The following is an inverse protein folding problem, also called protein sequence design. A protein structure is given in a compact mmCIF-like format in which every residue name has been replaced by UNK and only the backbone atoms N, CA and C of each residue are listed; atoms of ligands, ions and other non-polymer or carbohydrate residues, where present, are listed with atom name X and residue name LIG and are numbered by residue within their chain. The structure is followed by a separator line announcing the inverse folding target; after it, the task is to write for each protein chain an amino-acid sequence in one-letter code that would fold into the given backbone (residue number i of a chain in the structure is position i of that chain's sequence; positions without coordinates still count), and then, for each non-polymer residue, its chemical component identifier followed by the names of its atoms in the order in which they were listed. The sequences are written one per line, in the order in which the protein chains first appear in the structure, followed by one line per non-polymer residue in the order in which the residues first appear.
data_IF_737216522029
#
_entry.id   IF_737216522029
#
_cell.length_a   1.000
_cell.length_b   1.000
_cell.length_c   1.000
_cell.angle_alpha   90.00
_cell.angle_beta   90.00
_cell.angle_gamma   90.00
#
_symmetry.space_group_name_H-M   'P 1'
#
loop_
_entity.id
_entity.type
_entity.pdbx_description
1 polymer ?
#
# COMPACT_ATOMS: atom_id res chain seq x y z
N UNK A 1 -183.54 67.37 144.17
CA UNK A 1 -182.01 66.29 144.01
C UNK A 1 -181.08 66.66 142.90
N UNK A 2 -180.15 66.89 142.89
CA UNK A 2 -179.46 67.46 141.59
C UNK A 2 -178.08 66.94 141.59
N UNK A 3 -177.30 65.57 142.08
CA UNK A 3 -176.17 65.15 142.10
C UNK A 3 -176.21 64.25 141.83
N UNK A 4 -176.30 63.77 140.12
CA UNK A 4 -175.88 62.30 139.52
C UNK A 4 -175.48 63.25 137.97
N UNK A 5 -175.47 64.22 137.45
CA UNK A 5 -175.36 64.61 136.15
C UNK A 5 -173.84 65.04 136.31
N UNK A 6 -173.32 65.65 136.96
CA UNK A 6 -171.84 66.41 136.34
C UNK A 6 -170.97 65.09 137.12
N UNK A 7 -171.02 63.95 137.61
CA UNK A 7 -169.86 62.73 137.52
C UNK A 7 -170.32 62.05 136.46
N UNK A 8 -171.24 62.17 135.48
CA UNK A 8 -171.10 61.38 133.70
C UNK A 8 -170.80 62.32 133.54
N UNK A 9 -170.11 63.20 133.34
CA UNK A 9 -169.12 64.03 132.65
C UNK A 9 -167.96 64.05 132.59
N UNK A 10 -167.22 63.78 134.36
CA UNK A 10 -166.22 64.17 134.26
C UNK A 10 -165.68 62.38 133.72
N UNK A 11 -166.14 61.57 133.45
CA UNK A 11 -165.69 60.20 133.52
C UNK A 11 -165.85 59.89 132.00
N UNK A 12 -166.43 60.84 130.85
CA UNK A 12 -166.46 61.12 129.83
C UNK A 12 -164.88 61.46 129.36
N UNK A 13 -164.66 62.56 130.18
CA UNK A 13 -163.17 63.33 129.52
C UNK A 13 -161.90 62.23 130.51
N UNK A 14 -161.60 61.77 131.11
CA UNK A 14 -160.90 60.97 132.04
C UNK A 14 -161.08 59.56 130.59
N UNK A 15 -161.93 58.73 130.37
CA UNK A 15 -161.83 58.44 129.35
C UNK A 15 -161.08 58.34 127.85
N UNK A 16 -161.76 59.70 127.13
CA UNK A 16 -161.11 59.96 126.46
C UNK A 16 -159.86 60.58 126.59
N UNK A 17 -159.03 60.98 127.36
CA UNK A 17 -157.70 61.14 127.58
C UNK A 17 -156.81 59.82 128.22
N UNK A 18 -157.28 59.30 128.69
CA UNK A 18 -157.39 57.69 128.40
C UNK A 18 -156.52 57.02 127.27
N UNK A 19 -157.67 57.12 126.78
CA UNK A 19 -157.71 56.67 124.88
C UNK A 19 -156.77 57.86 124.05
N UNK A 20 -156.62 58.86 124.10
CA UNK A 20 -155.43 59.78 123.66
C UNK A 20 -154.29 59.46 123.82
N UNK A 21 -154.02 58.62 125.12
CA UNK A 21 -152.65 58.53 125.74
C UNK A 21 -152.12 57.30 125.19
N UNK A 22 -153.12 56.06 125.27
CA UNK A 22 -153.06 54.52 124.32
C UNK A 22 -152.67 54.87 123.21
N UNK A 23 -153.18 55.98 122.18
CA UNK A 23 -153.26 55.94 120.78
C UNK A 23 -151.78 56.60 120.85
N UNK A 24 -151.23 57.42 121.76
CA UNK A 24 -150.03 57.91 121.75
C UNK A 24 -148.72 57.06 121.52
N UNK A 25 -148.71 56.04 123.11
CA UNK A 25 -148.12 54.89 123.39
C UNK A 25 -148.08 53.99 122.01
N UNK A 26 -149.19 53.23 121.82
CA UNK A 26 -149.31 52.51 120.43
C UNK A 26 -148.75 52.98 119.35
N UNK A 27 -148.56 54.68 118.96
CA UNK A 27 -147.98 54.88 117.53
C UNK A 27 -146.62 55.40 118.07
N UNK A 28 -146.01 55.12 119.72
CA UNK A 28 -144.02 55.58 119.73
C UNK A 28 -144.24 53.92 119.50
N UNK A 29 -144.36 52.92 120.41
CA UNK A 29 -144.33 51.71 120.29
C UNK A 29 -144.17 51.13 118.91
N UNK A 30 -145.20 51.72 118.24
CA UNK A 30 -145.59 51.50 116.66
C UNK A 30 -143.95 52.00 115.85
N UNK A 31 -143.77 53.57 116.00
CA UNK A 31 -142.35 54.00 115.75
C UNK A 31 -140.61 53.38 116.14
N UNK A 32 -140.79 53.06 117.51
CA UNK A 32 -139.66 52.41 118.14
C UNK A 32 -139.76 50.66 117.77
N UNK A 33 -140.62 49.79 117.42
CA UNK A 33 -140.91 48.65 116.50
C UNK A 33 -140.15 48.71 115.08
N UNK A 34 -140.10 50.05 114.34
CA UNK A 34 -139.76 50.19 113.17
C UNK A 34 -138.88 50.52 113.16
N UNK A 35 -138.08 51.32 113.84
CA UNK A 35 -136.62 51.77 114.40
C UNK A 35 -135.69 50.83 114.75
N UNK A 36 -136.22 49.78 115.47
CA UNK A 36 -135.84 48.13 115.83
C UNK A 36 -135.45 47.60 114.74
N UNK A 37 -136.81 47.14 114.28
CA UNK A 37 -136.65 46.55 112.63
C UNK A 37 -135.40 46.73 111.47
N UNK A 38 -135.27 48.06 111.90
CA UNK A 38 -133.98 49.17 110.93
C UNK A 38 -133.03 48.74 111.61
N UNK A 39 -132.47 48.90 112.32
CA UNK A 39 -131.73 48.73 113.39
C UNK A 39 -130.87 47.36 113.21
N UNK A 40 -131.87 46.22 113.53
CA UNK A 40 -131.91 45.50 113.08
C UNK A 40 -131.57 44.55 111.60
N UNK A 41 -132.00 45.29 111.02
CA UNK A 41 -131.58 45.06 109.50
C UNK A 41 -130.48 45.51 108.87
N UNK A 42 -129.99 46.65 109.43
CA UNK A 42 -128.67 46.85 109.42
C UNK A 42 -127.64 46.42 109.86
N UNK A 43 -127.76 45.81 111.03
CA UNK A 43 -126.58 45.05 111.99
C UNK A 43 -126.57 43.36 110.96
N UNK A 44 -127.79 43.15 110.67
CA UNK A 44 -127.07 41.89 109.97
C UNK A 44 -126.94 42.34 108.49
N UNK A 45 -127.22 43.34 107.82
CA UNK A 45 -126.33 43.63 106.48
C UNK A 45 -125.12 43.92 106.71
N UNK A 46 -124.71 44.91 107.68
CA UNK A 46 -122.96 45.18 108.00
C UNK A 46 -122.33 43.41 108.93
N UNK A 47 -122.88 42.88 109.27
CA UNK A 47 -122.60 41.29 109.25
C UNK A 47 -122.48 40.82 107.85
N UNK A 48 -123.27 40.48 106.78
CA UNK A 48 -122.62 39.74 105.85
C UNK A 48 -122.14 40.78 104.83
N UNK A 49 -121.82 42.02 105.06
CA UNK A 49 -121.06 43.15 104.12
C UNK A 49 -119.53 42.55 105.10
N UNK A 50 -119.37 43.01 106.30
CA UNK A 50 -118.42 42.18 107.10
C UNK A 50 -117.56 40.45 106.50
N UNK A 51 -118.70 39.66 106.56
CA UNK A 51 -118.01 37.92 106.17
C UNK A 51 -117.66 38.31 104.60
N UNK A 52 -118.32 38.96 103.99
CA UNK A 52 -118.04 39.39 102.56
C UNK A 52 -116.77 40.05 102.35
N UNK A 53 -116.06 40.98 103.13
CA UNK A 53 -115.32 41.53 103.00
C UNK A 53 -114.18 40.79 103.45
N UNK A 54 -114.35 39.85 104.58
CA UNK A 54 -113.24 38.80 105.02
C UNK A 54 -113.14 37.73 104.64
N UNK A 55 -114.03 37.16 103.21
CA UNK A 55 -113.58 36.23 102.71
C UNK A 55 -113.11 37.26 101.51
N UNK A 56 -113.42 38.10 100.72
CA UNK A 56 -112.36 38.79 100.09
C UNK A 56 -111.12 38.96 99.93
N UNK A 57 -110.86 39.25 101.14
CA UNK A 57 -109.08 39.38 102.22
C UNK A 57 -108.73 38.27 102.10
N UNK A 58 -109.21 37.08 102.34
CA UNK A 58 -108.57 35.68 102.37
C UNK A 58 -108.39 35.36 101.18
N UNK A 59 -108.96 35.90 100.35
CA UNK A 59 -108.48 35.43 98.78
C UNK A 59 -107.75 36.28 98.05
N UNK A 60 -107.67 37.75 98.21
CA UNK A 60 -106.69 38.45 97.90
C UNK A 60 -105.11 38.09 99.14
N UNK A 61 -105.30 37.37 99.95
CA UNK A 61 -104.18 37.09 100.80
C UNK A 61 -103.53 36.01 100.37
N UNK A 62 -104.56 34.71 99.96
CA UNK A 62 -103.69 33.76 98.91
C UNK A 62 -103.49 34.28 97.86
N UNK A 63 -103.83 35.35 96.80
CA UNK A 63 -103.12 35.61 95.34
C UNK A 63 -102.43 36.53 95.72
N UNK A 64 -102.28 37.31 96.73
CA UNK A 64 -100.85 37.56 96.71
C UNK A 64 -99.67 36.84 97.33
N UNK A 65 -100.09 35.61 98.11
CA UNK A 65 -98.91 34.48 97.80
C UNK A 65 -98.91 33.78 97.24
N UNK A 66 -99.71 33.37 96.26
CA UNK A 66 -99.63 32.78 94.85
C UNK A 66 -98.82 33.87 94.19
N UNK A 67 -98.71 35.28 93.67
CA UNK A 67 -98.18 35.92 93.16
C UNK A 67 -96.84 36.16 93.74
N UNK A 68 -96.28 35.87 94.98
CA UNK A 68 -95.14 35.91 95.62
C UNK A 68 -94.14 34.90 95.26
N UNK A 69 -94.46 33.56 95.38
CA UNK A 69 -94.38 32.13 95.05
C UNK A 69 -93.71 32.41 93.94
N UNK A 70 -95.09 32.77 92.72
CA UNK A 70 -94.36 33.27 91.37
C UNK A 70 -93.07 34.09 91.21
N UNK A 71 -93.17 35.66 91.68
CA UNK A 71 -92.41 36.11 91.95
C UNK A 71 -90.54 35.72 92.18
N UNK A 72 -90.59 34.81 93.12
CA UNK A 72 -89.97 33.96 93.84
C UNK A 72 -89.26 32.88 92.95
N UNK A 73 -90.35 32.15 92.32
CA UNK A 73 -90.02 31.12 91.30
C UNK A 73 -89.06 31.47 89.99
N UNK A 74 -89.32 32.77 89.48
CA UNK A 74 -89.59 33.42 88.21
C UNK A 74 -87.64 34.52 88.63
N UNK A 75 -87.83 34.68 90.07
CA UNK A 75 -86.54 35.42 90.53
C UNK A 75 -85.42 34.40 90.24
N UNK A 76 -85.77 33.11 91.42
CA UNK A 76 -84.21 31.76 91.29
C UNK A 76 -84.54 31.45 88.92
N UNK A 77 -85.40 31.23 88.63
CA UNK A 77 -84.91 31.14 87.21
C UNK A 77 -84.32 32.08 86.05
N UNK A 78 -84.22 32.94 86.73
CA UNK A 78 -83.37 34.67 86.28
C UNK A 78 -81.94 34.52 86.79
N UNK A 79 -81.94 34.21 88.01
CA UNK A 79 -80.56 33.90 89.02
C UNK A 79 -80.03 32.52 88.24
N UNK A 80 -80.45 31.89 87.91
CA UNK A 80 -80.01 30.61 87.31
C UNK A 80 -79.67 30.97 86.27
N UNK A 81 -80.64 31.14 85.25
CA UNK A 81 -79.95 32.26 83.65
C UNK A 81 -78.81 32.99 83.74
N UNK A 82 -78.88 34.12 84.52
CA UNK A 82 -77.63 34.86 84.60
C UNK A 82 -76.22 34.09 85.14
N UNK A 83 -76.30 33.28 86.53
CA UNK A 83 -75.33 32.23 86.45
C UNK A 83 -75.06 31.48 84.86
N UNK A 84 -75.91 30.74 84.37
CA UNK A 84 -75.50 30.16 83.23
C UNK A 84 -75.24 31.08 81.79
N UNK A 85 -75.53 32.38 81.51
CA UNK A 85 -74.85 33.39 80.70
C UNK A 85 -73.41 33.71 81.20
N UNK A 86 -73.27 33.99 82.16
CA UNK A 86 -71.71 34.06 83.03
C UNK A 86 -70.93 33.27 83.10
N UNK A 87 -71.14 32.48 82.97
CA UNK A 87 -70.23 30.79 82.63
C UNK A 87 -69.83 30.67 81.53
N UNK A 88 -71.03 30.77 80.68
CA UNK A 88 -70.82 30.70 79.41
C UNK A 88 -69.50 31.91 78.56
N UNK A 89 -69.67 32.92 78.91
CA UNK A 89 -68.98 34.27 78.93
C UNK A 89 -68.05 34.25 79.31
N UNK A 90 -67.58 33.52 80.58
CA UNK A 90 -66.05 33.14 81.13
C UNK A 90 -65.62 31.71 80.26
N UNK A 91 -66.51 30.94 80.22
CA UNK A 91 -65.70 29.83 79.06
C UNK A 91 -64.96 30.52 78.00
N UNK A 92 -65.60 31.22 77.17
CA UNK A 92 -65.97 31.66 75.69
C UNK A 92 -64.62 32.74 76.02
N UNK A 93 -64.74 33.30 77.08
CA UNK A 93 -63.57 34.74 77.32
C UNK A 93 -61.84 33.58 77.58
N UNK A 94 -62.12 32.73 78.05
CA UNK A 94 -60.77 31.28 78.65
C UNK A 94 -60.01 30.80 77.22
N UNK A 95 -61.34 30.56 76.43
CA UNK A 95 -61.02 29.66 75.15
C UNK A 95 -60.53 30.89 74.31
N UNK A 96 -61.25 32.14 74.36
CA UNK A 96 -60.46 33.01 73.34
C UNK A 96 -59.30 33.33 73.18
N UNK A 97 -59.00 33.48 74.67
CA UNK A 97 -57.73 34.05 75.09
C UNK A 97 -56.42 33.13 74.81
N UNK A 98 -56.71 32.00 75.06
CA UNK A 98 -55.65 30.57 75.04
C UNK A 98 -55.18 30.25 73.52
N UNK A 99 -56.65 30.89 72.59
CA UNK A 99 -56.59 30.76 71.08
C UNK A 99 -55.62 32.02 70.80
N UNK A 100 -55.49 33.01 71.24
CA UNK A 100 -54.93 34.26 71.03
C UNK A 100 -53.16 33.55 71.53
N UNK A 101 -53.00 33.25 72.69
CA UNK A 101 -51.62 33.04 73.12
C UNK A 101 -51.07 31.79 72.08
N UNK A 102 -52.06 30.79 72.14
CA UNK A 102 -51.29 29.81 70.59
C UNK A 102 -51.13 30.64 69.59
N UNK A 103 -51.88 31.36 68.72
CA UNK A 103 -51.23 32.37 67.77
C UNK A 103 -49.86 33.11 67.83
N UNK A 104 -49.82 33.72 69.42
CA UNK A 104 -48.85 34.79 69.31
C UNK A 104 -47.48 33.27 69.20
N UNK A 105 -48.11 31.98 70.01
CA UNK A 105 -46.67 31.11 69.64
C UNK A 105 -46.23 30.72 68.99
N UNK A 106 -47.05 30.63 67.85
CA UNK A 106 -46.87 30.05 66.77
C UNK A 106 -46.69 31.02 66.03
N UNK A 107 -46.82 32.25 65.51
CA UNK A 107 -46.34 33.33 64.92
C UNK A 107 -45.25 34.25 65.96
N UNK A 108 -45.14 33.84 66.57
CA UNK A 108 -43.35 34.44 67.75
C UNK A 108 -42.34 33.58 67.38
N UNK A 109 -41.38 33.96 66.78
CA UNK A 109 -40.03 33.99 67.07
C UNK A 109 -39.22 35.76 66.81
N UNK A 110 -38.43 35.99 67.30
CA UNK A 110 -37.50 36.98 67.11
C UNK A 110 -37.81 38.79 67.52
N UNK A 111 -39.42 39.13 67.71
CA UNK A 111 -39.93 40.48 68.75
C UNK A 111 -39.98 40.26 70.23
N UNK A 112 -39.58 41.03 71.21
CA UNK A 112 -39.84 40.31 72.39
C UNK A 112 -40.56 40.75 72.73
N UNK A 113 -40.43 39.92 74.19
CA UNK A 113 -41.42 39.60 75.53
C UNK A 113 -42.31 41.38 76.01
N UNK A 114 -42.76 42.04 75.29
CA UNK A 114 -43.61 43.40 76.07
C UNK A 114 -44.53 42.51 76.57
N UNK A 115 -44.49 43.26 77.96
CA UNK A 115 -45.74 42.63 78.76
C UNK A 115 -47.21 42.99 78.52
N UNK A 116 -47.38 43.13 77.36
CA UNK A 116 -48.85 43.53 76.90
C UNK A 116 -50.12 41.69 76.65
N UNK A 117 -50.86 41.81 77.37
CA UNK A 117 -51.86 40.93 76.47
C UNK A 117 -51.87 41.03 74.89
N UNK A 118 -52.26 39.70 74.45
CA UNK A 118 -52.02 39.28 73.18
C UNK A 118 -52.89 40.08 72.36
N UNK A 119 -52.89 40.97 71.95
CA UNK A 119 -53.71 41.96 71.12
C UNK A 119 -53.94 41.27 69.36
N UNK A 120 -54.87 41.42 69.12
CA UNK A 120 -55.11 40.97 67.68
C UNK A 120 -54.97 41.77 66.75
N UNK A 121 -54.43 43.26 66.77
CA UNK A 121 -53.73 44.02 65.54
C UNK A 121 -52.22 43.56 65.43
N UNK A 122 -51.61 43.36 66.88
CA UNK A 122 -50.13 42.61 66.88
C UNK A 122 -49.86 41.27 66.09
N UNK A 123 -50.97 40.19 66.24
CA UNK A 123 -51.32 38.62 65.37
C UNK A 123 -51.24 39.82 63.93
N UNK A 124 -52.28 40.32 63.85
CA UNK A 124 -52.89 40.37 62.35
C UNK A 124 -51.25 41.61 61.33
N UNK A 125 -50.81 42.20 62.52
CA UNK A 125 -49.40 42.93 61.65
C UNK A 125 -48.43 42.02 61.41
N UNK A 126 -48.21 40.77 62.47
CA UNK A 126 -47.39 39.89 62.15
C UNK A 126 -47.72 39.01 61.26
N UNK A 127 -49.13 38.40 60.64
CA UNK A 127 -49.32 37.46 59.65
C UNK A 127 -49.27 38.59 58.45
N UNK A 128 -49.40 39.65 58.11
CA UNK A 128 -49.04 40.25 57.29
C UNK A 128 -47.62 41.23 56.64
N UNK A 129 -47.17 40.81 57.98
CA UNK A 129 -45.07 40.91 57.24
C UNK A 129 -44.98 39.77 57.37
N UNK A 130 -44.70 39.16 57.91
CA UNK A 130 -44.72 37.25 57.17
C UNK A 130 -45.21 37.12 55.24
N UNK A 131 -46.82 37.60 55.57
CA UNK A 131 -46.80 37.17 54.09
C UNK A 131 -46.13 38.29 53.33
N UNK A 132 -46.02 39.36 53.44
CA UNK A 132 -44.97 40.42 52.81
C UNK A 132 -43.23 39.95 52.19
N UNK A 133 -43.12 39.71 53.93
CA UNK A 133 -41.78 38.69 53.44
C UNK A 133 -41.69 37.16 52.95
N UNK A 134 -42.61 36.67 53.06
CA UNK A 134 -43.37 35.23 51.75
C UNK A 134 -43.35 35.80 50.27
N UNK A 135 -43.64 36.77 50.14
CA UNK A 135 -43.84 37.20 48.76
C UNK A 135 -42.59 37.75 48.08
N UNK A 136 -41.65 38.43 49.32
CA UNK A 136 -40.34 38.79 48.57
C UNK A 136 -39.37 37.85 48.38
N UNK A 137 -39.50 36.71 48.74
CA UNK A 137 -39.03 35.28 48.83
C UNK A 137 -39.54 34.80 47.64
N UNK A 138 -40.78 34.84 47.26
CA UNK A 138 -40.85 34.25 46.37
C UNK A 138 -40.40 34.71 44.76
N UNK A 139 -40.58 36.18 44.68
CA UNK A 139 -40.08 37.10 43.49
C UNK A 139 -38.42 37.15 43.76
N UNK A 140 -37.93 36.89 44.80
CA UNK A 140 -36.19 36.05 45.07
C UNK A 140 -35.81 34.78 44.00
N UNK A 141 -36.72 34.10 44.90
CA UNK A 141 -36.42 32.96 44.13
C UNK A 141 -37.05 32.73 42.34
N UNK A 142 -38.14 33.40 42.09
CA UNK A 142 -38.12 33.64 40.25
C UNK A 142 -37.08 34.51 39.81
N UNK A 143 -36.81 35.28 40.83
CA UNK A 143 -35.58 36.28 39.62
C UNK A 143 -33.96 34.97 40.01
N UNK A 144 -33.73 33.90 40.74
CA UNK A 144 -33.06 33.14 40.76
C UNK A 144 -33.03 32.22 39.81
N UNK A 145 -33.99 31.35 39.64
CA UNK A 145 -34.59 30.92 38.82
C UNK A 145 -34.04 31.33 37.27
N UNK A 146 -34.75 32.59 36.88
CA UNK A 146 -34.62 33.11 36.22
C UNK A 146 -33.29 33.29 35.53
N UNK A 147 -32.58 33.62 36.55
CA UNK A 147 -30.92 33.50 36.40
C UNK A 147 -30.30 32.15 36.34
N UNK A 148 -30.39 31.29 37.10
CA UNK A 148 -29.96 29.71 36.62
C UNK A 148 -30.43 29.70 34.93
N UNK A 149 -32.06 29.85 34.82
CA UNK A 149 -32.28 29.24 33.27
C UNK A 149 -31.25 29.70 31.98
N UNK A 150 -30.97 31.35 32.64
CA UNK A 150 -30.05 32.22 31.56
C UNK A 150 -29.25 31.44 31.68
N UNK A 151 -28.01 31.45 32.77
CA UNK A 151 -27.04 30.31 32.80
C UNK A 151 -26.54 29.39 31.98
N UNK A 152 -28.20 28.50 32.33
CA UNK A 152 -27.88 27.19 31.41
C UNK A 152 -27.65 26.98 29.98
N UNK A 153 -28.94 28.04 29.40
CA UNK A 153 -28.65 28.52 28.01
C UNK A 153 -27.65 29.30 27.42
N UNK A 154 -26.31 29.84 28.25
CA UNK A 154 -25.28 30.45 27.88
C UNK A 154 -24.46 29.39 28.17
N UNK A 155 -24.38 27.92 29.04
CA UNK A 155 -23.60 26.65 28.87
C UNK A 155 -23.66 26.43 27.85
N UNK A 156 -25.24 25.87 27.23
CA UNK A 156 -25.32 25.30 26.23
C UNK A 156 -25.11 25.78 24.73
N UNK A 157 -25.17 27.03 24.49
CA UNK A 157 -24.72 27.85 23.44
C UNK A 157 -23.17 27.81 23.23
N UNK A 158 -22.43 27.32 25.18
CA UNK A 158 -20.63 27.88 24.98
C UNK A 158 -20.36 26.34 24.58
N UNK A 159 -21.43 25.15 25.02
CA UNK A 159 -20.81 24.04 24.40
C UNK A 159 -21.24 23.87 22.91
N UNK A 160 -22.12 24.09 22.33
CA UNK A 160 -22.07 23.46 20.78
C UNK A 160 -21.47 24.64 20.18
N UNK A 161 -20.49 26.03 20.72
CA UNK A 161 -19.81 26.68 19.76
C UNK A 161 -18.28 26.27 20.38
N UNK A 162 -18.47 25.32 21.29
CA UNK A 162 -16.82 24.75 21.41
C UNK A 162 -17.20 23.05 20.51
N UNK A 163 -18.24 22.33 20.70
CA UNK A 163 -18.30 21.33 19.29
C UNK A 163 -17.70 21.53 18.03
N UNK A 164 -19.03 22.88 17.72
CA UNK A 164 -18.45 23.41 16.37
C UNK A 164 -16.94 23.95 15.95
N UNK A 165 -15.97 24.50 16.85
CA UNK A 165 -15.00 24.71 16.55
C UNK A 165 -13.94 23.47 16.47
N UNK A 166 -14.27 22.05 17.36
CA UNK A 166 -13.64 21.07 17.79
C UNK A 166 -14.08 20.19 16.11
N UNK A 167 -15.46 20.10 15.10
CA UNK A 167 -15.57 19.89 14.27
C UNK A 167 -14.67 20.24 13.23
N UNK A 168 -14.58 21.37 13.36
CA UNK A 168 -13.86 22.63 12.05
C UNK A 168 -12.16 21.95 12.56
N UNK A 169 -11.57 22.40 13.66
CA UNK A 169 -10.21 21.87 13.75
C UNK A 169 -9.73 20.22 13.41
N UNK A 170 -10.80 19.43 13.59
CA UNK A 170 -10.76 17.61 13.14
C UNK A 170 -10.53 17.72 11.54
N UNK A 171 -11.61 18.48 10.63
CA UNK A 171 -11.44 18.75 9.44
C UNK A 171 -10.24 19.28 8.95
N UNK A 172 -9.38 20.40 9.33
CA UNK A 172 -8.22 20.86 9.13
C UNK A 172 -7.47 19.99 9.61
N UNK A 173 -7.95 19.14 10.30
CA UNK A 173 -6.30 18.23 10.79
C UNK A 173 -6.29 17.40 9.75
N UNK A 174 -7.07 16.55 9.03
CA UNK A 174 -7.47 15.83 8.26
C UNK A 174 -7.09 16.02 7.04
N UNK A 175 -7.92 17.62 6.47
CA UNK A 175 -7.20 18.05 5.33
C UNK A 175 -5.84 18.15 5.47
N UNK A 176 -5.29 19.04 6.14
CA UNK A 176 -3.61 18.73 6.36
C UNK A 176 -3.25 17.63 6.49
N UNK A 177 -3.55 16.60 7.26
CA UNK A 177 -2.60 15.06 6.73
C UNK A 177 -2.80 14.72 5.29
N UNK A 178 -3.87 14.63 4.69
CA UNK A 178 -4.06 14.59 3.01
C UNK A 178 -3.38 15.33 2.17
N UNK A 179 -2.47 16.39 2.62
CA UNK A 179 -1.66 17.46 2.35
C UNK A 179 -0.94 16.92 2.25
N UNK A 180 -0.43 16.68 3.60
CA UNK A 180 1.39 15.94 4.29
C UNK A 180 1.38 15.05 3.47
N UNK A 181 0.43 13.68 3.34
CA UNK A 181 1.06 12.80 2.56
C UNK A 181 0.93 12.67 1.18
N UNK A 182 0.41 13.73 0.48
CA UNK A 182 0.45 14.19 -0.92
C UNK A 182 1.88 14.85 -1.60
N UNK A 183 2.47 15.56 -0.40
CA UNK A 183 3.73 15.96 -0.77
C UNK A 183 4.79 14.88 -0.56
N UNK A 184 4.38 14.28 0.16
CA UNK A 184 5.74 13.26 0.41
C UNK A 184 5.66 12.54 -0.91
N UNK A 185 4.36 12.01 -1.63
CA UNK A 185 3.99 11.41 -2.51
C UNK A 185 5.18 12.41 -3.80
N UNK A 186 4.83 13.55 -3.26
CA UNK A 186 5.31 14.46 -4.46
C UNK A 186 6.84 14.45 -4.56
N UNK A 187 7.47 14.69 -3.46
CA UNK A 187 8.48 14.33 -3.08
C UNK A 187 9.59 13.38 -3.54
N UNK A 188 8.82 12.09 -2.68
CA UNK A 188 9.53 10.37 -3.52
C UNK A 188 9.18 10.76 -4.99
N UNK A 189 8.28 11.13 -5.71
CA UNK A 189 8.41 11.10 -7.73
C UNK A 189 9.59 11.87 -7.68
N UNK A 190 9.99 13.04 -7.43
CA UNK A 190 11.16 13.93 -7.93
C UNK A 190 12.03 13.26 -7.39
N UNK A 191 12.65 12.81 -6.18
CA UNK A 191 13.81 12.20 -5.66
C UNK A 191 13.94 10.95 -6.96
N UNK A 192 12.87 10.36 -6.94
CA UNK A 192 12.91 9.06 -8.01
C UNK A 192 13.35 10.16 -9.64
N UNK A 193 12.31 10.46 -9.79
CA UNK A 193 13.01 11.57 -11.12
C UNK A 193 14.51 12.20 -11.13
N UNK A 194 15.15 12.65 -9.84
CA UNK A 194 16.35 13.23 -10.24
C UNK A 194 17.04 11.98 -10.19
N UNK A 195 17.10 10.99 -9.43
CA UNK A 195 18.22 9.79 -9.67
C UNK A 195 17.93 8.93 -11.08
N UNK A 196 16.91 9.06 -11.55
CA UNK A 196 16.62 8.79 -13.13
C UNK A 196 17.77 9.81 -13.64
N UNK A 197 17.33 11.23 -14.19
CA UNK A 197 18.77 12.04 -14.56
C UNK A 197 20.11 11.62 -14.34
N UNK A 198 20.07 12.18 -12.77
CA UNK A 198 21.51 11.10 -12.66
C UNK A 198 22.06 10.07 -13.17
N UNK A 199 21.53 8.97 -13.20
CA UNK A 199 21.50 8.39 -14.18
C UNK A 199 22.21 8.19 -15.66
N UNK A 200 21.31 8.93 -16.47
CA UNK A 200 21.26 9.67 -17.76
C UNK A 200 22.54 10.46 -17.98
N UNK A 201 22.37 11.33 -16.96
CA UNK A 201 23.63 11.90 -17.13
C UNK A 201 25.28 11.13 -17.28
N UNK A 202 24.81 10.17 -16.19
CA UNK A 202 26.37 9.63 -16.01
C UNK A 202 26.72 8.32 -17.64
N UNK A 203 25.24 7.83 -18.40
CA UNK A 203 25.09 7.23 -19.38
C UNK A 203 25.74 8.01 -20.46
N UNK A 204 24.86 9.78 -20.80
CA UNK A 204 25.56 10.59 -21.60
C UNK A 204 27.36 10.37 -21.64
N UNK A 205 27.82 10.72 -20.18
CA UNK A 205 29.35 11.03 -19.79
C UNK A 205 29.60 9.59 -20.40
N UNK A 206 29.23 8.44 -20.28
CA UNK A 206 29.91 7.12 -20.75
C UNK A 206 29.88 7.07 -21.97
N UNK A 207 28.74 7.78 -22.85
CA UNK A 207 28.55 7.29 -24.54
C UNK A 207 29.68 8.45 -24.86
N UNK A 208 29.40 9.85 -24.56
CA UNK A 208 30.59 10.68 -25.08
C UNK A 208 32.30 10.71 -25.11
N UNK A 209 32.36 9.47 -23.91
CA UNK A 209 34.12 9.12 -23.49
C UNK A 209 34.05 7.89 -24.73
N UNK A 210 33.39 7.23 -25.13
CA UNK A 210 33.08 6.28 -25.91
C UNK A 210 33.59 6.45 -27.57
N UNK A 211 32.66 7.36 -27.72
CA UNK A 211 32.66 8.29 -29.10
C UNK A 211 34.18 8.84 -29.27
N UNK A 212 34.42 9.92 -28.18
CA UNK A 212 36.20 10.21 -28.06
C UNK A 212 37.22 9.32 -28.63
N UNK A 213 36.85 8.12 -28.34
CA UNK A 213 38.07 7.18 -28.21
C UNK A 213 37.41 6.42 -29.45
N UNK A 214 36.60 6.58 -29.95
CA UNK A 214 36.08 6.20 -31.55
C UNK A 214 36.72 7.09 -32.34
N UNK A 215 36.61 8.58 -32.70
CA UNK A 215 37.38 9.73 -33.38
C UNK A 215 38.88 9.30 -32.98
N UNK A 216 39.32 9.20 -32.14
CA UNK A 216 40.52 8.70 -31.58
C UNK A 216 41.36 8.05 -32.70
N UNK A 217 40.84 6.72 -32.51
CA UNK A 217 41.38 5.68 -33.10
C UNK A 217 41.21 5.88 -35.08
N UNK A 218 39.58 6.60 -34.90
CA UNK A 218 39.78 6.82 -37.05
C UNK A 218 40.75 8.08 -37.07
N UNK A 219 41.14 8.70 -36.19
CA UNK A 219 42.02 10.09 -36.68
C UNK A 219 41.27 11.00 -36.82
N UNK A 220 40.18 11.20 -36.55
CA UNK A 220 39.13 12.68 -36.73
C UNK A 220 38.92 13.66 -35.44
N UNK A 221 40.09 13.69 -34.27
CA UNK A 221 40.59 14.19 -33.18
C UNK A 221 39.86 15.77 -33.52
N UNK A 222 41.00 16.25 -34.34
CA UNK A 222 41.07 17.54 -34.90
C UNK A 222 39.86 17.98 -35.59
N UNK A 223 39.09 17.53 -36.04
CA UNK A 223 38.21 17.64 -36.60
C UNK A 223 36.73 17.48 -35.67
N UNK A 224 36.25 17.21 -34.68
CA UNK A 224 35.55 16.34 -33.70
C UNK A 224 35.18 17.78 -32.47
N UNK A 225 36.93 18.79 -32.72
CA UNK A 225 36.45 19.90 -31.62
C UNK A 225 35.44 20.54 -32.47
N UNK A 226 35.52 21.02 -33.36
CA UNK A 226 34.78 22.49 -34.20
C UNK A 226 33.39 22.51 -34.26
N UNK A 227 33.09 21.01 -34.22
CA UNK A 227 31.80 20.19 -35.60
C UNK A 227 30.65 20.43 -34.19
N UNK A 228 30.78 19.83 -33.39
CA UNK A 228 30.24 18.84 -31.96
C UNK A 228 29.74 17.85 -32.41
N UNK A 229 28.99 17.33 -31.13
CA UNK A 229 28.64 15.58 -30.80
C UNK A 229 27.92 15.06 -31.93
N UNK A 230 26.81 15.63 -32.19
CA UNK A 230 25.66 14.70 -33.32
C UNK A 230 26.82 14.76 -34.30
N UNK A 231 27.16 15.74 -34.97
CA UNK A 231 27.69 15.63 -36.49
C UNK A 231 29.51 15.10 -36.15
N UNK A 232 29.55 14.92 -34.67
CA UNK A 232 31.04 13.82 -34.81
C UNK A 232 30.51 12.45 -35.11
N UNK A 233 29.65 12.20 -34.85
CA UNK A 233 29.15 10.82 -35.59
C UNK A 233 29.29 10.68 -37.31
N UNK A 234 28.93 11.66 -37.76
CA UNK A 234 29.03 11.63 -39.32
C UNK A 234 30.58 12.09 -39.80
N UNK A 235 31.30 12.51 -38.89
CA UNK A 235 32.51 12.63 -39.62
C UNK A 235 33.58 11.63 -38.65
N UNK A 236 33.07 10.57 -38.20
CA UNK A 236 33.47 9.50 -37.94
C UNK A 236 32.98 8.47 -39.17
N UNK A 237 32.06 8.47 -39.72
CA UNK A 237 31.38 7.65 -40.68
C UNK A 237 32.11 7.86 -41.57
N UNK A 238 32.13 8.88 -42.51
CA UNK A 238 32.58 9.27 -43.52
C UNK A 238 34.23 9.40 -43.60
N UNK A 239 34.71 9.42 -42.38
CA UNK A 239 36.01 8.33 -42.28
C UNK A 239 36.32 7.42 -42.44
N UNK A 240 35.55 6.21 -41.77
CA UNK A 240 35.79 4.99 -41.84
C UNK A 240 35.25 4.43 -43.47
N UNK A 241 34.39 4.76 -44.22
CA UNK A 241 34.08 4.97 -45.33
C UNK A 241 35.47 5.25 -46.42
N UNK A 242 36.09 6.38 -45.85
CA UNK A 242 36.89 6.60 -46.91
C UNK A 242 38.18 5.50 -46.45
N UNK A 243 38.36 5.63 -45.71
CA UNK A 243 39.37 4.30 -45.17
C UNK A 243 39.30 3.03 -45.93
N UNK A 244 37.69 2.64 -45.89
CA UNK A 244 37.18 0.91 -46.56
C UNK A 244 37.66 1.63 -48.16
N UNK A 245 37.46 2.74 -48.15
CA UNK A 245 37.98 2.83 -49.86
C UNK A 245 39.11 2.32 -50.62
N UNK A 246 40.28 3.31 -49.51
CA UNK A 246 41.64 3.39 -49.72
C UNK A 246 42.31 1.93 -49.50
N UNK A 247 41.51 1.24 -48.83
CA UNK A 247 42.19 -0.31 -48.35
C UNK A 247 41.64 -0.99 -49.74
N UNK A 248 40.57 -0.79 -50.34
CA UNK A 248 40.12 -1.38 -51.47
C UNK A 248 40.73 -1.07 -52.60
N UNK A 249 41.11 0.40 -53.07
CA UNK A 249 42.04 0.32 -53.85
C UNK A 249 43.86 0.18 -53.80
N UNK A 250 44.29 -0.28 -52.52
CA UNK A 250 45.49 -0.71 -52.35
C UNK A 250 45.44 -2.61 -52.37
N UNK A 251 44.60 -2.76 -52.42
CA UNK A 251 43.89 -4.33 -52.39
C UNK A 251 43.89 -4.55 -53.89
N UNK A 252 43.21 -3.74 -55.29
CA UNK A 252 43.50 -4.27 -56.66
C UNK A 252 44.47 -3.71 -57.26
N UNK A 253 45.43 -2.88 -55.96
CA UNK A 253 46.93 -2.16 -57.01
C UNK A 253 47.87 -3.75 -56.54
N UNK A 254 47.50 -4.42 -55.15
CA UNK A 254 48.34 -5.75 -55.46
C UNK A 254 47.69 -6.51 -55.73
N UNK A 255 46.35 -6.66 -56.14
CA UNK A 255 46.25 -8.15 -56.98
C UNK A 255 46.79 -7.73 -58.50
N UNK A 256 46.82 -6.78 -58.71
CA UNK A 256 47.17 -6.57 -60.12
C UNK A 256 48.67 -6.59 -60.24
N UNK A 257 49.31 -6.20 -59.02
CA UNK A 257 50.71 -6.37 -58.69
C UNK A 257 51.20 -8.20 -58.74
N UNK A 258 50.50 -8.54 -58.17
CA UNK A 258 50.88 -10.39 -58.14
C UNK A 258 50.40 -10.93 -59.25
N UNK A 259 49.14 -10.64 -59.70
CA UNK A 259 48.95 -10.92 -61.66
C UNK A 259 50.17 -10.44 -62.55
N UNK A 260 50.93 -9.46 -62.27
CA UNK A 260 52.49 -9.43 -63.42
C UNK A 260 53.48 -9.84 -62.61
N UNK A 261 53.56 -10.52 -61.42
CA UNK A 261 54.62 -10.81 -61.19
C UNK A 261 54.66 -12.96 -61.79
N UNK A 262 53.31 -12.99 -61.52
CA UNK A 262 52.66 -14.37 -62.15
C UNK A 262 52.84 -14.24 -63.81
N UNK A 263 52.85 -13.87 -64.39
CA UNK A 263 53.03 -12.84 -65.72
C UNK A 263 54.57 -13.61 -65.96
N UNK A 264 55.06 -12.61 -65.19
CA UNK A 264 56.82 -12.74 -65.49
C UNK A 264 57.14 -13.94 -64.88
N UNK A 265 57.05 -14.68 -64.16
CA UNK A 265 57.07 -15.71 -63.58
C UNK A 265 57.07 -17.20 -64.79
N UNK A 266 55.92 -17.12 -65.19
CA UNK A 266 55.41 -17.71 -66.69
C UNK A 266 56.19 -17.53 -67.68
N UNK A 267 56.61 -16.39 -68.03
CA UNK A 267 57.65 -15.93 -69.00
C UNK A 267 59.00 -16.60 -68.67
N UNK A 268 59.70 -16.52 -67.60
CA UNK A 268 61.04 -17.16 -67.36
C UNK A 268 60.66 -18.67 -67.09
N UNK A 269 59.98 -19.57 -67.00
CA UNK A 269 59.67 -20.45 -66.85
C UNK A 269 59.60 -21.22 -68.52
N UNK A 270 59.14 -20.50 -69.19
CA UNK A 270 58.97 -21.03 -70.56
C UNK A 270 60.37 -20.65 -71.20
N UNK A 271 60.94 -19.40 -70.88
CA UNK A 271 62.50 -19.31 -71.14
C UNK A 271 63.08 -20.45 -70.98
N UNK A 272 63.54 -20.97 -69.44
CA UNK A 272 64.15 -21.64 -69.15
C UNK A 272 63.64 -23.12 -70.03
N UNK A 273 62.78 -23.86 -70.07
CA UNK A 273 62.01 -25.07 -70.58
C UNK A 273 63.10 -24.49 -72.12
N UNK A 274 62.79 -23.89 -72.93
CA UNK A 274 63.27 -23.54 -74.06
C UNK A 274 65.02 -23.57 -73.85
N UNK A 275 65.62 -23.03 -72.96
CA UNK A 275 66.85 -23.20 -73.26
C UNK A 275 67.18 -24.50 -72.69
N UNK A 276 66.86 -24.99 -71.46
CA UNK A 276 66.90 -26.63 -71.36
C UNK A 276 66.77 -27.23 -72.81
N UNK A 277 65.66 -27.30 -73.19
CA UNK A 277 65.95 -28.06 -74.20
C UNK A 277 67.02 -27.49 -75.30
N UNK A 278 67.54 -26.60 -75.89
CA UNK A 278 68.39 -26.17 -76.38
C UNK A 278 69.70 -26.61 -75.81
N UNK A 279 69.89 -27.12 -74.39
CA UNK A 279 71.26 -27.66 -74.14
C UNK A 279 71.01 -29.00 -74.11
N UNK A 280 69.75 -29.61 -74.23
CA UNK A 280 69.94 -31.33 -74.25
C UNK A 280 69.95 -31.64 -75.64
N UNK A 281 69.75 -30.86 -76.57
CA UNK A 281 70.17 -30.56 -78.44
C UNK A 281 71.79 -30.41 -78.37
N UNK A 282 72.20 -29.80 -77.63
CA UNK A 282 74.00 -29.65 -77.33
C UNK A 282 74.62 -30.78 -76.96
N UNK A 283 73.89 -31.29 -75.81
CA UNK A 283 74.57 -32.23 -75.35
C UNK A 283 74.20 -33.56 -75.98
N UNK A 284 73.15 -34.02 -76.33
CA UNK A 284 73.18 -35.18 -77.98
C UNK A 284 73.93 -34.14 -79.18
N UNK A 285 74.91 -33.35 -79.54
CA UNK A 285 74.98 -33.11 -80.42
C UNK A 285 76.59 -33.72 -80.11
N UNK A 286 77.24 -32.91 -78.85
CA UNK A 286 78.54 -33.18 -78.15
C UNK A 286 78.45 -34.60 -78.37
N UNK A 287 77.94 -35.60 -77.54
CA UNK A 287 77.90 -37.13 -77.60
C UNK A 287 77.66 -37.44 -79.19
N UNK A 288 77.27 -37.08 -80.24
CA UNK A 288 77.54 -37.48 -81.52
C UNK A 288 78.46 -37.13 -81.88
N UNK A 289 79.25 -35.98 -81.41
CA UNK A 289 80.51 -35.98 -82.20
C UNK A 289 81.72 -36.57 -81.41
N UNK A 290 81.47 -37.04 -80.08
CA UNK A 290 82.48 -38.01 -79.23
C UNK A 290 82.54 -39.22 -79.71
N UNK A 291 80.97 -39.66 -79.75
CA UNK A 291 81.24 -41.19 -80.66
C UNK A 291 81.76 -41.32 -82.08
N UNK A 292 81.66 -39.99 -82.80
CA UNK A 292 82.31 -40.14 -84.01
C UNK A 292 84.07 -40.03 -84.16
N UNK A 293 84.02 -39.10 -83.01
CA UNK A 293 86.04 -39.09 -82.79
C UNK A 293 86.28 -40.50 -82.23
N UNK A 294 85.79 -40.81 -81.45
CA UNK A 294 85.89 -42.38 -80.48
C UNK A 294 85.84 -43.49 -82.15
N UNK A 295 85.24 -43.46 -82.65
CA UNK A 295 85.51 -44.19 -83.88
C UNK A 295 86.36 -43.88 -85.01
N UNK A 296 85.91 -42.99 -84.68
CA UNK A 296 87.92 -42.65 -86.33
C UNK A 296 89.23 -42.92 -85.15
N UNK A 297 89.21 -42.91 -84.12
CA UNK A 297 90.12 -43.00 -82.97
C UNK A 297 90.22 -44.94 -83.14
N UNK A 298 89.19 -45.52 -83.15
CA UNK A 298 88.92 -46.85 -83.05
C UNK A 298 89.41 -47.59 -84.22
N UNK A 299 89.00 -46.76 -85.25
CA UNK A 299 89.39 -47.51 -87.20
C UNK A 299 90.93 -47.18 -87.46
N UNK A 300 91.69 -46.07 -86.67
CA UNK A 300 93.05 -45.75 -86.90
C UNK A 300 93.78 -46.94 -86.01
N UNK A 301 93.47 -47.18 -84.81
CA UNK A 301 94.29 -48.40 -84.23
C UNK A 301 93.84 -50.21 -84.87
N UNK A 302 92.58 -49.97 -85.38
CA UNK A 302 92.36 -51.31 -86.08
C UNK A 302 93.51 -51.45 -87.39
N UNK A 303 93.83 -49.94 -88.43
CA UNK A 303 94.79 -49.75 -89.24
C UNK A 303 96.12 -50.02 -88.40
N UNK A 304 96.34 -49.42 -88.00
CA UNK A 304 98.03 -49.76 -87.28
C UNK A 304 97.92 -51.20 -86.80
N UNK A 305 96.98 -51.94 -86.31
CA UNK A 305 97.24 -53.57 -85.81
C UNK A 305 97.16 -54.30 -86.97
N UNK A 306 96.36 -53.57 -88.29
CA UNK A 306 97.08 -54.36 -89.24
C UNK A 306 97.92 -54.04 -90.25
N UNK A 307 98.26 -53.18 -90.19
CA UNK A 307 99.41 -52.22 -90.87
C UNK A 307 101.12 -53.24 -89.97
N UNK A 308 100.71 -53.63 -88.31
CA UNK A 308 101.76 -54.50 -87.60
C UNK A 308 101.29 -55.93 -88.39
N UNK A 309 100.06 -56.57 -88.56
CA UNK A 309 100.03 -57.69 -88.86
C UNK A 309 100.74 -57.94 -90.29
N UNK A 310 100.37 -57.10 -91.44
CA UNK A 310 100.92 -57.15 -92.61
C UNK A 310 102.49 -57.24 -92.53
N UNK A 311 102.90 -55.78 -91.77
CA UNK A 311 104.27 -56.37 -91.48
C UNK A 311 105.13 -57.48 -90.67
N UNK A 312 104.44 -58.17 -90.41
CA UNK A 312 104.86 -59.56 -89.75
C UNK A 312 104.38 -60.75 -90.78
N UNK A 313 103.85 -60.45 -91.38
CA UNK A 313 103.23 -61.82 -92.44
C UNK A 313 104.46 -61.57 -93.87
N UNK A 314 104.99 -60.33 -93.94
CA UNK A 314 105.79 -59.73 -94.88
C UNK A 314 107.16 -60.07 -94.35
N UNK A 315 107.53 -60.22 -92.69
CA UNK A 315 108.56 -60.55 -92.46
C UNK A 315 108.74 -62.37 -92.36
N UNK A 316 107.48 -63.09 -92.59
CA UNK A 316 107.07 -64.52 -92.44
C UNK A 316 107.47 -64.83 -94.06
N UNK A 317 106.95 -63.84 -94.89
CA UNK A 317 107.50 -64.23 -96.26
C UNK A 317 108.68 -63.89 -96.80
N UNK A 318 109.35 -63.12 -96.38
CA UNK A 318 110.90 -63.09 -96.63
C UNK A 318 111.78 -64.21 -95.80
N UNK A 319 111.14 -64.20 -94.83
CA UNK A 319 111.88 -65.96 -93.93
C UNK A 319 111.64 -66.74 -94.57
N UNK A 320 110.34 -67.01 -95.30
CA UNK A 320 109.65 -68.67 -96.24
C UNK A 320 110.72 -68.48 -97.87
N UNK A 321 110.70 -67.20 -98.22
CA UNK A 321 111.71 -66.83 -99.74
C UNK A 321 113.00 -67.37 -99.37
N UNK A 322 113.49 -66.85 -97.91
CA UNK A 322 115.31 -67.31 -97.61
C UNK A 322 115.49 -68.62 -97.38
N UNK A 323 114.43 -69.35 -96.85
CA UNK A 323 114.28 -70.68 -96.71
C UNK A 323 114.12 -71.41 -98.30
N UNK A 324 113.23 -71.02 -99.19
CA UNK A 324 112.73 -71.55 -100.71
C UNK A 324 114.30 -71.55 -101.13
N UNK A 325 114.91 -70.64 -100.66
CA UNK A 325 116.33 -69.95 -101.47
C UNK A 325 117.37 -70.75 -101.28
N UNK A 326 117.44 -70.95 -99.98
CA UNK A 326 118.02 -72.16 -99.25
C UNK A 326 117.89 -73.60 -99.46
N UNK A 327 116.83 -73.99 -99.49
CA UNK A 327 116.48 -75.29 -100.27
C UNK A 327 116.53 -75.49 -101.66
N UNK A 328 116.46 -74.09 -102.45
CA UNK A 328 116.89 -74.28 -103.76
C UNK A 328 118.05 -73.97 -104.23
N UNK A 329 119.08 -73.74 -103.22
CA UNK A 329 120.54 -73.95 -103.15
C UNK A 329 120.92 -75.15 -102.71
N UNK A 330 120.70 -76.13 -102.03
CA UNK A 330 120.45 -77.16 -101.21
C UNK A 330 120.00 -78.48 -103.01
N UNK A 331 119.13 -77.91 -103.15
CA UNK A 331 118.59 -78.15 -105.10
C UNK A 331 120.00 -78.30 -105.59
N UNK A 332 120.51 -77.27 -105.96
CA UNK A 332 121.39 -76.73 -106.64
C UNK A 332 122.86 -77.50 -106.37
N UNK A 333 123.01 -77.79 -105.51
CA UNK A 333 124.06 -78.40 -104.48
C UNK A 333 123.87 -79.59 -104.57
N UNK A 334 122.81 -80.46 -104.35
CA UNK A 334 122.34 -81.82 -104.77
C UNK A 334 122.24 -82.11 -106.01
N UNK A 335 122.02 -81.34 -106.63
CA UNK A 335 122.35 -81.45 -108.72
C UNK A 335 123.91 -81.33 -108.90
N UNK A 336 124.52 -80.14 -108.21
CA UNK A 336 125.80 -80.21 -108.47
C UNK A 336 126.71 -81.80 -108.38
N UNK A 337 126.39 -82.23 -107.15
CA UNK A 337 126.85 -83.28 -106.54
C UNK A 337 126.66 -84.92 -107.76
N UNK A 338 125.29 -84.96 -108.11
CA UNK A 338 124.32 -85.81 -109.50
C UNK A 338 125.69 -85.71 -110.30
N UNK A 339 125.41 -84.24 -110.65
CA UNK A 339 126.49 -84.09 -112.27
C UNK A 339 127.91 -84.75 -111.62
N UNK A 340 128.60 -84.03 -110.58
CA UNK A 340 129.64 -84.99 -109.63
C UNK A 340 129.88 -86.23 -110.12
N UNK A 341 128.70 -87.02 -109.73
CA UNK A 341 128.40 -88.14 -109.22
C UNK A 341 128.38 -88.89 -110.48
N UNK A 342 127.87 -88.40 -111.71
CA UNK A 342 127.96 -88.45 -113.31
C UNK A 342 129.47 -88.60 -114.68
N UNK A 343 129.88 -87.60 -113.69
CA UNK A 343 131.34 -87.04 -114.18
C UNK A 343 132.42 -88.38 -113.61
N UNK A 344 132.51 -88.58 -112.26
CA UNK A 344 133.01 -89.90 -111.91
C UNK A 344 132.46 -91.36 -112.86
N UNK A 345 131.35 -91.51 -113.33
CA UNK A 345 131.27 -92.97 -113.90
C UNK A 345 131.33 -92.51 -115.13
N UNK A 346 131.98 -91.18 -115.83
CA UNK A 346 132.36 -90.99 -117.25
C UNK A 346 133.96 -91.13 -117.54
N UNK A 347 134.41 -90.44 -116.62
CA UNK A 347 136.21 -91.06 -116.60
C UNK A 347 136.44 -92.49 -116.46
N UNK A 348 135.76 -93.17 -115.94
CA UNK A 348 136.33 -94.23 -115.76
C UNK A 348 136.14 -95.03 -116.90
N UNK A 349 135.55 -95.03 -118.26
CA UNK A 349 135.33 -95.88 -119.42
C UNK A 349 136.32 -95.47 -120.37
N UNK A 350 137.07 -94.13 -120.37
CA UNK A 350 137.95 -94.02 -121.10
C UNK A 350 139.59 -95.24 -121.91
N UNK A 351 139.62 -95.54 -120.60
CA UNK A 351 141.14 -96.60 -120.29
C UNK A 351 140.27 -98.05 -120.36
N UNK A 352 139.77 -98.45 -122.07
CA UNK A 352 139.88 -99.61 -122.06
C UNK A 352 141.19 -99.82 -123.43
N UNK A 353 142.44 -100.21 -122.82
CA UNK A 353 142.52 -101.80 -123.25
C UNK A 353 142.09 -102.06 -124.41
N UNK A 354 143.13 -102.31 -125.45
CA UNK A 354 144.09 -103.50 -125.81
C UNK A 354 144.06 -104.19 -124.79
N UNK A 355 143.42 -105.36 -125.14
CA UNK A 355 143.23 -106.37 -123.92
C UNK A 355 141.57 -106.53 -124.47
N UNK A 356 140.72 -107.54 -124.87
CA UNK A 356 140.47 -108.94 -125.32
C UNK A 356 139.21 -108.77 -123.93
N UNK A 357 137.58 -109.46 -124.54
CA UNK A 357 137.50 -109.88 -125.35
C UNK A 357 135.57 -110.38 -125.17
N UNK A 358 135.20 -110.43 -126.41
CA UNK A 358 133.82 -110.65 -126.19
C UNK A 358 132.64 -110.18 -125.27
N UNK A 359 131.57 -110.61 -125.65
CA UNK A 359 130.73 -110.93 -126.93
C UNK A 359 129.41 -111.20 -126.78
N UNK A 360 128.45 -109.58 -126.81
CA UNK A 360 127.41 -109.57 -127.91
C UNK A 360 125.60 -110.28 -126.73
N UNK A 361 124.57 -109.30 -127.33
CA UNK A 361 123.21 -109.34 -126.99
C UNK A 361 122.64 -109.64 -125.84
N UNK A 362 121.90 -109.44 -125.12
CA UNK A 362 120.15 -108.89 -125.91
C UNK A 362 118.96 -108.54 -124.82
N UNK A 363 117.72 -107.74 -125.51
CA UNK A 363 116.91 -107.52 -124.98
C UNK A 363 116.60 -107.11 -123.28
N UNK A 364 115.65 -106.37 -123.31
CA UNK A 364 114.44 -105.46 -123.26
C UNK A 364 113.62 -105.22 -122.25
N UNK A 365 112.77 -103.88 -122.70
CA UNK A 365 111.13 -103.66 -122.16
C UNK A 365 110.74 -103.23 -120.30
N UNK A 366 109.98 -102.11 -120.68
CA UNK A 366 109.06 -102.31 -119.72
C UNK A 366 109.12 -100.78 -118.36
N UNK A 367 108.16 -100.48 -117.66
CA UNK A 367 106.78 -99.63 -118.08
C UNK A 367 106.27 -99.47 -117.18
N UNK A 368 105.21 -98.53 -117.27
CA UNK A 368 104.07 -98.05 -115.74
C UNK A 368 104.47 -97.17 -114.85
N UNK A 369 103.49 -96.51 -114.15
CA UNK A 369 102.21 -95.67 -114.42
C UNK A 369 101.34 -95.83 -112.96
N UNK A 370 100.48 -94.94 -112.59
CA UNK A 370 99.49 -94.40 -111.40
C UNK A 370 99.65 -93.23 -110.49
N UNK A 371 99.19 -92.71 -109.73
CA UNK A 371 97.84 -92.07 -109.99
C UNK A 371 97.39 -91.31 -109.01
N UNK A 372 97.23 -89.88 -109.49
CA UNK A 372 95.73 -88.99 -109.65
C UNK A 372 95.20 -88.54 -108.49
N UNK A 373 95.02 -87.94 -108.35
CA UNK A 373 93.51 -87.19 -107.64
C UNK A 373 94.40 -85.84 -107.34
N UNK A 374 93.50 -84.58 -107.47
CA UNK A 374 91.98 -83.98 -107.72
C UNK A 374 91.41 -83.56 -106.67
N UNK A 375 90.87 -82.60 -106.47
CA UNK A 375 90.31 -81.29 -106.69
C UNK A 375 91.09 -80.00 -106.04
N UNK A 376 91.16 -78.33 -106.65
CA UNK A 376 90.45 -77.71 -107.53
C UNK A 376 89.20 -77.08 -106.77
N UNK A 377 89.25 -75.63 -106.59
CA UNK A 377 88.28 -74.65 -106.18
C UNK A 377 88.61 -73.72 -105.41
N UNK A 378 88.51 -72.13 -106.21
CA UNK A 378 89.08 -70.55 -105.47
C UNK A 378 87.96 -70.14 -105.20
N UNK A 379 87.66 -69.66 -104.62
CA UNK A 379 87.98 -68.46 -104.67
C UNK A 379 88.78 -67.12 -103.33
#
# INVERSE_FOLDING_TARGET
MVTLQEALQNTELETKASRETIMRLVSEVGREQKTYKHINSDVTNMRVELDNALASRIDLEREIEALNERLEANMSTLDREIKEKDYRARDAFTQLTSLKESLVSILGDRYGHGHGAPCEDVIKDRIRSLVTSARDKDANIDMLEQKVRNLTEQLERQIEMQRSAERKIRQAQNDAADMEDRLHHAENDIAATDALKDGLRTDKHRYLKFMERVASAMKVDTISADVGFDMSGDAIIARAEQLQRMEMDALADKTTHVYNLQRKIKSFKDQLESKDLHNDLLRKKIQQLEERVMGRSELEREKDDESLRSRKLEKLVEKYKMQINEHRQEIRDLKARLMDSMGFKVFMIVIVSNIFVDGGRQWAFGSQCLAVSVTNGRW
#
